data_IF_508748438007
#
_entry.id   IF_508748438007
#
_cell.length_a   1.000
_cell.length_b   1.000
_cell.length_c   1.000
_cell.angle_alpha   90.00
_cell.angle_beta   90.00
_cell.angle_gamma   90.00
#
_symmetry.space_group_name_H-M   'P 1'
#
loop_
_entity.id
_entity.type
_entity.pdbx_description
1 polymer ?
#
# COMPACT_ATOMS: atom_id res chain seq x y z
N UNK A 1 -56.39 -7.17 -10.50
CA UNK A 1 -54.73 -7.34 -10.32
C UNK A 1 -54.40 -5.94 -10.26
N UNK A 2 -54.19 -5.19 -9.19
CA UNK A 2 -53.71 -3.80 -8.96
C UNK A 2 -52.09 -4.02 -8.86
N UNK A 3 -51.58 -3.23 -9.77
CA UNK A 3 -49.85 -2.95 -9.94
C UNK A 3 -49.37 -1.75 -8.84
N UNK A 4 -48.54 -2.32 -7.83
CA UNK A 4 -47.98 -0.99 -7.07
C UNK A 4 -47.21 -0.23 -7.76
N UNK A 5 -47.26 1.06 -7.89
CA UNK A 5 -46.25 1.89 -7.97
C UNK A 5 -45.11 2.23 -7.36
N UNK A 6 -43.78 1.85 -8.27
CA UNK A 6 -42.50 2.20 -8.26
C UNK A 6 -42.34 3.64 -7.53
N UNK A 7 -41.23 4.04 -5.81
CA UNK A 7 -40.93 5.02 -5.98
C UNK A 7 -39.79 5.47 -6.77
N UNK A 8 -40.35 7.12 -7.40
CA UNK A 8 -39.13 7.51 -8.21
C UNK A 8 -37.61 7.54 -7.03
N UNK A 9 -36.73 7.38 -7.52
CA UNK A 9 -35.35 8.04 -7.38
C UNK A 9 -35.35 9.13 -7.35
N UNK A 10 -34.94 10.31 -6.44
CA UNK A 10 -34.52 11.55 -6.48
C UNK A 10 -32.87 11.98 -6.79
N UNK A 11 -32.68 12.06 -7.85
CA UNK A 11 -31.14 12.62 -8.09
C UNK A 11 -31.02 14.17 -7.99
N UNK A 12 -30.36 14.21 -6.46
CA UNK A 12 -30.32 15.30 -5.82
C UNK A 12 -28.34 15.18 -5.94
N UNK A 13 -28.02 15.83 -7.16
CA UNK A 13 -26.89 16.04 -7.68
C UNK A 13 -25.99 17.26 -6.87
N UNK A 14 -25.34 16.89 -5.51
CA UNK A 14 -25.03 18.01 -4.79
C UNK A 14 -22.96 17.61 -4.86
N UNK A 15 -22.77 18.36 -6.63
CA UNK A 15 -21.06 19.16 -6.46
C UNK A 15 -20.41 20.12 -5.36
N UNK A 16 -20.67 19.22 -4.37
CA UNK A 16 -19.97 20.39 -2.99
C UNK A 16 -18.09 20.72 -3.72
N UNK A 17 -17.68 21.77 -3.22
CA UNK A 17 -16.49 21.64 -3.40
C UNK A 17 -15.50 21.06 -2.70
N UNK A 18 -14.68 20.19 -3.20
CA UNK A 18 -13.28 19.45 -2.34
C UNK A 18 -12.85 19.63 -1.02
N UNK A 19 -13.83 19.69 -0.09
CA UNK A 19 -13.63 20.04 1.27
C UNK A 19 -12.75 19.26 1.86
N UNK A 20 -11.51 19.96 2.53
CA UNK A 20 -10.65 19.13 3.00
C UNK A 20 -11.48 18.71 3.80
N UNK A 21 -11.32 17.21 3.83
CA UNK A 21 -12.11 16.10 4.75
C UNK A 21 -10.55 16.40 6.02
N UNK A 22 -10.85 16.93 7.32
CA UNK A 22 -10.51 17.04 8.52
C UNK A 22 -10.09 15.90 8.90
N UNK A 23 -8.85 15.69 9.27
CA UNK A 23 -8.61 13.97 9.32
C UNK A 23 -9.33 14.04 10.87
N UNK A 24 -10.32 13.12 11.18
CA UNK A 24 -11.11 12.88 12.44
C UNK A 24 -9.19 12.33 13.17
N UNK A 25 -8.64 13.33 13.96
CA UNK A 25 -8.02 13.18 14.65
C UNK A 25 -8.38 12.75 16.13
N UNK A 26 -8.15 11.01 16.27
CA UNK A 26 -8.66 10.27 17.70
C UNK A 26 -8.43 11.03 18.77
N UNK A 27 -9.34 11.14 20.00
CA UNK A 27 -9.26 11.50 21.35
C UNK A 27 -7.80 11.27 21.81
N UNK A 28 -7.11 12.03 22.82
CA UNK A 28 -6.06 11.74 23.65
C UNK A 28 -6.41 10.69 24.02
N UNK A 29 -5.75 9.21 24.58
CA UNK A 29 -5.69 8.13 25.26
C UNK A 29 -7.01 6.97 24.71
N UNK A 30 -7.17 7.16 22.87
CA UNK A 30 -7.73 6.48 22.12
C UNK A 30 -7.26 4.69 22.38
N UNK A 31 -7.92 3.98 23.05
CA UNK A 31 -7.41 2.34 23.30
C UNK A 31 -7.08 1.69 21.69
N UNK A 32 -7.86 1.81 20.44
CA UNK A 32 -7.80 1.24 19.20
C UNK A 32 -6.86 1.75 18.97
N UNK A 33 -6.17 3.19 19.30
CA UNK A 33 -5.04 3.91 18.65
C UNK A 33 -3.73 3.06 19.26
N UNK A 34 -3.82 3.25 20.57
CA UNK A 34 -2.77 2.73 21.65
C UNK A 34 -2.35 1.30 20.97
N UNK A 35 -3.54 0.39 20.97
CA UNK A 35 -3.11 -0.87 20.24
C UNK A 35 -2.68 -1.05 19.45
N UNK A 36 -2.77 -0.36 18.26
CA UNK A 36 -2.61 -0.21 16.62
C UNK A 36 -1.09 0.42 17.23
N UNK A 37 -0.67 1.08 17.62
CA UNK A 37 0.74 1.93 17.31
C UNK A 37 1.55 0.79 17.33
N UNK A 38 1.99 0.13 17.87
CA UNK A 38 3.15 -1.28 18.21
C UNK A 38 3.15 -1.56 16.40
N UNK A 39 2.11 -2.03 15.79
CA UNK A 39 1.98 -3.00 14.26
C UNK A 39 2.35 -1.58 13.42
N UNK A 40 1.94 -0.23 13.44
CA UNK A 40 2.29 1.02 12.64
C UNK A 40 3.44 1.22 12.86
N UNK A 41 3.95 1.25 14.00
CA UNK A 41 5.94 1.64 14.29
C UNK A 41 6.48 0.30 13.45
N UNK A 42 6.26 -0.95 13.75
CA UNK A 42 6.93 -1.88 12.99
C UNK A 42 6.74 -1.95 11.42
N UNK A 43 5.37 -1.79 10.70
CA UNK A 43 4.97 -1.34 9.33
C UNK A 43 5.91 -0.20 8.64
N UNK A 44 6.09 0.83 9.60
CA UNK A 44 6.75 2.02 9.06
C UNK A 44 8.33 1.69 9.34
N UNK A 45 8.90 1.24 10.22
CA UNK A 45 10.20 0.65 10.05
C UNK A 45 10.56 0.08 9.27
N UNK A 46 9.89 -1.27 8.52
CA UNK A 46 10.09 -2.44 7.57
C UNK A 46 9.80 -1.13 6.47
N UNK A 47 9.14 -0.14 6.13
CA UNK A 47 9.04 0.47 5.11
C UNK A 47 9.77 1.77 5.00
N UNK A 48 10.76 2.19 5.85
CA UNK A 48 12.10 3.08 6.25
C UNK A 48 12.86 2.13 5.54
N UNK A 49 13.35 0.73 5.87
CA UNK A 49 14.22 -0.17 5.02
C UNK A 49 13.85 -0.35 3.42
N UNK A 50 12.59 -0.22 3.21
CA UNK A 50 12.18 -0.28 1.79
C UNK A 50 12.32 0.89 1.04
N UNK A 51 12.43 1.37 1.99
CA UNK A 51 12.84 3.18 1.16
C UNK A 51 14.30 2.96 0.67
N UNK A 52 14.87 2.61 1.63
CA UNK A 52 16.45 2.48 1.79
C UNK A 52 17.06 2.04 0.53
N UNK A 53 16.41 0.41 0.29
CA UNK A 53 16.82 -0.81 -0.79
C UNK A 53 16.38 0.75 -1.93
N UNK A 54 15.43 0.77 -2.66
CA UNK A 54 15.52 1.86 -3.87
C UNK A 54 16.77 2.56 -4.17
N UNK A 55 17.22 3.02 -3.09
CA UNK A 55 18.31 3.85 -3.32
C UNK A 55 19.42 3.20 -3.91
N UNK A 56 19.22 1.79 -3.65
CA UNK A 56 20.50 0.38 -4.31
C UNK A 56 20.10 -0.09 -5.55
N UNK A 57 19.26 0.25 -6.43
CA UNK A 57 18.56 -0.23 -7.75
C UNK A 57 19.42 -1.93 -8.10
N UNK A 58 20.55 -1.66 -8.10
CA UNK A 58 21.39 -2.49 -8.49
C UNK A 58 21.48 -3.66 -8.01
N UNK A 59 21.76 -3.60 -6.71
CA UNK A 59 21.53 -4.87 -5.58
C UNK A 59 20.21 -5.18 -5.33
N UNK A 60 18.86 -4.58 -5.51
CA UNK A 60 17.60 -4.44 -5.05
C UNK A 60 16.63 -4.18 -6.63
N UNK A 61 17.07 -5.03 -7.46
CA UNK A 61 16.55 -4.41 -9.06
C UNK A 61 14.98 -4.70 -9.16
N UNK A 62 14.44 -5.91 -8.02
CA UNK A 62 13.34 -5.83 -8.35
C UNK A 62 11.92 -5.07 -6.50
N UNK A 63 10.95 -4.88 -7.30
CA UNK A 63 10.17 -4.65 -6.27
C UNK A 63 8.37 -5.48 -6.51
N UNK A 64 7.70 -6.00 -5.65
CA UNK A 64 6.90 -6.79 -5.67
C UNK A 64 5.60 -5.23 -4.70
N UNK A 65 4.74 -5.47 -5.00
CA UNK A 65 3.04 -5.41 -4.52
C UNK A 65 2.53 -6.46 -3.95
N UNK A 66 1.39 -6.39 -4.18
CA UNK A 66 0.36 -7.91 -3.65
C UNK A 66 0.50 -9.19 -4.33
N UNK A 67 0.54 -8.48 -5.70
CA UNK A 67 0.17 -9.79 -6.82
C UNK A 67 1.24 -9.14 -8.13
N UNK A 68 1.68 -7.80 -8.06
CA UNK A 68 2.36 -7.57 -9.04
C UNK A 68 4.15 -7.74 -9.12
N UNK A 69 4.55 -7.81 -9.78
CA UNK A 69 6.38 -8.07 -9.76
C UNK A 69 6.01 -6.61 -10.79
N UNK A 70 7.43 -5.58 -10.51
CA UNK A 70 8.15 -4.98 -10.87
C UNK A 70 9.62 -4.53 -10.73
N UNK A 71 9.87 -3.60 -11.85
CA UNK A 71 11.65 -3.55 -11.44
C UNK A 71 11.44 -2.58 -10.22
N UNK A 72 12.52 -1.99 -9.52
CA UNK A 72 12.22 -1.59 -8.21
C UNK A 72 12.05 0.01 -8.96
N UNK A 73 13.33 0.60 -9.60
CA UNK A 73 13.10 1.85 -10.73
C UNK A 73 11.80 2.27 -10.83
N UNK A 74 10.57 1.43 -11.10
CA UNK A 74 9.53 1.84 -11.80
C UNK A 74 8.54 2.64 -10.85
N UNK A 75 7.94 3.61 -11.76
CA UNK A 75 7.68 4.61 -11.40
C UNK A 75 6.04 4.45 -10.23
N UNK A 76 5.60 3.72 -10.46
CA UNK A 76 4.37 3.08 -9.57
C UNK A 76 4.78 2.56 -8.00
N UNK A 77 6.16 1.70 -8.29
CA UNK A 77 6.92 1.58 -6.87
C UNK A 77 7.34 2.70 -6.20
N UNK A 78 8.15 3.77 -7.08
CA UNK A 78 9.10 5.19 -6.37
C UNK A 78 7.85 5.82 -5.48
N UNK A 79 6.26 6.02 -6.34
CA UNK A 79 5.19 6.50 -6.10
C UNK A 79 4.43 6.04 -4.65
N UNK A 80 4.56 4.35 -4.56
CA UNK A 80 4.06 4.04 -3.65
C UNK A 80 4.30 3.93 -2.31
N UNK A 81 5.49 3.57 -2.17
CA UNK A 81 7.00 3.64 -1.16
C UNK A 81 6.92 5.37 -0.57
N UNK A 82 7.06 6.32 -1.18
CA UNK A 82 6.93 7.51 -1.04
C UNK A 82 7.92 8.28 -0.49
N UNK A 83 7.94 9.37 0.03
CA UNK A 83 8.90 9.94 0.88
C UNK A 83 8.76 10.16 2.24
N UNK A 84 8.69 9.32 3.02
CA UNK A 84 8.57 8.90 4.18
C UNK A 84 8.56 10.11 4.79
N UNK A 85 7.61 10.83 5.56
CA UNK A 85 7.59 11.53 6.19
C UNK A 85 8.39 11.90 7.45
N UNK A 86 8.93 13.02 8.79
CA UNK A 86 9.65 12.77 9.82
C UNK A 86 8.40 12.37 11.04
N UNK A 87 9.25 11.89 12.14
CA UNK A 87 8.80 11.34 13.06
C UNK A 87 7.53 12.38 13.96
N UNK A 88 7.67 13.54 13.94
CA UNK A 88 6.98 14.50 14.57
C UNK A 88 5.35 15.00 14.08
N UNK A 89 5.01 14.93 12.84
CA UNK A 89 4.22 15.49 12.32
C UNK A 89 2.62 15.04 13.06
N UNK A 90 1.78 16.04 13.07
CA UNK A 90 0.42 16.16 13.31
C UNK A 90 -0.40 14.87 12.61
N UNK A 91 0.27 14.74 11.28
CA UNK A 91 -0.22 14.03 10.14
C UNK A 91 0.33 12.72 10.36
N UNK A 92 1.27 12.38 11.15
CA UNK A 92 1.68 10.93 11.62
C UNK A 92 0.01 10.56 12.43
N UNK A 93 -0.14 11.49 13.47
CA UNK A 93 -1.20 10.50 14.48
C UNK A 93 -2.62 10.21 13.50
N UNK A 94 -2.98 11.48 11.86
CA UNK A 94 -3.87 11.00 11.65
C UNK A 94 -3.51 9.58 10.97
N UNK A 95 -2.73 9.78 10.47
CA UNK A 95 -2.19 8.20 9.31
C UNK A 95 -2.40 7.17 10.75
N UNK A 96 -1.77 7.01 11.62
CA UNK A 96 -2.19 5.92 12.81
C UNK A 96 -3.51 5.96 13.12
N UNK A 97 -4.40 6.87 13.37
CA UNK A 97 -5.79 6.85 13.33
C UNK A 97 -6.62 6.27 12.43
N UNK A 98 -5.99 6.76 11.09
CA UNK A 98 -6.89 5.82 10.04
C UNK A 98 -6.07 4.21 9.92
N UNK A 99 -5.14 3.90 10.17
CA UNK A 99 -4.93 2.47 10.17
C UNK A 99 -5.32 1.87 11.53
N UNK A 100 -5.44 2.45 12.31
CA UNK A 100 -6.28 1.93 13.56
C UNK A 100 -7.97 1.83 13.40
N UNK A 101 -8.28 2.66 12.61
CA UNK A 101 -9.95 2.52 12.75
C UNK A 101 -10.48 1.62 11.69
N UNK A 102 -9.78 1.99 10.19
CA UNK A 102 -9.90 2.23 9.14
C UNK A 102 -9.64 0.70 8.31
N UNK A 103 -8.09 0.51 9.16
CA UNK A 103 -7.41 -0.26 8.87
C UNK A 103 -6.42 -0.04 7.68
N UNK A 104 -6.50 1.01 6.92
CA UNK A 104 -6.14 2.13 5.62
C UNK A 104 -4.63 2.48 6.12
N UNK A 105 -3.56 1.83 5.07
CA UNK A 105 -2.50 2.65 5.12
C UNK A 105 -2.13 3.42 4.22
N UNK A 106 -2.07 4.96 4.28
CA UNK A 106 -1.57 5.69 4.04
C UNK A 106 0.22 5.95 3.27
N UNK A 107 -0.27 5.85 2.29
CA UNK A 107 0.87 5.98 1.20
C UNK A 107 1.74 7.40 1.84
N UNK A 108 3.07 7.11 1.99
CA UNK A 108 4.19 8.30 2.66
C UNK A 108 4.27 7.58 3.74
N UNK A 109 3.45 7.32 4.61
CA UNK A 109 3.77 6.41 5.92
C UNK A 109 3.93 5.45 6.05
N UNK A 110 3.71 4.48 5.81
CA UNK A 110 3.95 2.87 5.61
C UNK A 110 3.47 2.08 3.98
N UNK A 111 3.85 1.00 3.89
CA UNK A 111 3.82 0.28 2.79
C UNK A 111 3.84 -0.66 2.74
N UNK A 112 2.96 -1.78 2.21
CA UNK A 112 3.31 -3.38 1.82
C UNK A 112 4.04 -3.46 0.64
N UNK A 113 4.70 -2.58 0.14
CA UNK A 113 5.74 -3.10 -1.61
C UNK A 113 6.85 -3.42 -0.67
N UNK A 114 7.59 -4.67 -1.42
CA UNK A 114 8.76 -5.24 -0.86
C UNK A 114 10.04 -4.83 -1.79
N UNK A 115 10.67 -4.41 -2.06
CA UNK A 115 12.07 -4.11 -2.74
C UNK A 115 13.09 -4.90 -2.17
N UNK A 116 13.49 -5.69 -3.26
CA UNK A 116 13.88 -7.50 -3.26
C UNK A 116 14.98 -7.08 -4.11
N UNK A 117 16.05 -8.23 -3.78
CA UNK A 117 17.26 -8.68 -4.07
C UNK A 117 17.17 -9.95 -5.17
N UNK A 118 17.83 -10.18 -6.37
CA UNK A 118 17.48 -11.32 -6.96
C UNK A 118 16.87 -12.70 -6.76
N UNK A 119 17.66 -13.13 -5.46
CA UNK A 119 17.07 -14.71 -4.81
C UNK A 119 15.84 -14.15 -4.19
N UNK A 120 15.86 -12.74 -3.13
CA UNK A 120 14.22 -12.51 -2.64
C UNK A 120 13.38 -13.11 -3.31
N UNK A 121 13.16 -12.15 -4.71
CA UNK A 121 12.30 -11.97 -5.96
C UNK A 121 12.30 -13.54 -6.74
N UNK A 122 13.01 -14.26 -6.65
CA UNK A 122 12.99 -15.77 -6.82
C UNK A 122 12.09 -15.96 -5.93
N UNK A 123 12.17 -16.31 -4.46
CA UNK A 123 11.83 -16.64 -3.57
C UNK A 123 10.21 -16.25 -3.95
N UNK A 124 9.84 -14.88 -3.32
CA UNK A 124 8.36 -14.63 -3.97
C UNK A 124 7.60 -15.09 -5.32
N UNK A 125 8.45 -15.42 -6.02
CA UNK A 125 7.69 -15.96 -7.92
C UNK A 125 7.40 -17.03 -7.11
N UNK A 126 8.53 -17.93 -6.65
CA UNK A 126 7.82 -19.64 -6.11
C UNK A 126 6.60 -19.67 -5.71
N UNK A 127 6.30 -18.71 -4.35
CA UNK A 127 5.50 -18.59 -3.66
C UNK A 127 4.53 -18.60 -4.25
N UNK A 128 4.29 -17.77 -5.32
CA UNK A 128 3.25 -17.37 -6.10
C UNK A 128 2.84 -18.82 -7.40
N UNK A 129 3.68 -19.30 -7.51
CA UNK A 129 3.66 -20.09 -8.56
C UNK A 129 3.24 -21.35 -8.03
N UNK A 130 1.70 -21.78 -8.38
CA UNK A 130 0.98 -23.22 -8.01
C UNK A 130 1.69 -24.77 -8.21
N UNK A 131 1.61 -25.86 -8.30
CA UNK A 131 2.88 -26.88 -7.93
C UNK A 131 2.36 -26.89 -9.97
N UNK A 132 0.80 -26.68 -10.47
CA UNK A 132 0.93 -26.91 -12.13
C UNK A 132 1.46 -26.14 -12.68
N UNK A 133 2.43 -25.36 -12.06
CA UNK A 133 3.05 -23.79 -12.87
C UNK A 133 2.13 -22.54 -13.27
N UNK A 134 0.54 -23.01 -12.72
CA UNK A 134 0.01 -21.48 -12.65
C UNK A 134 0.34 -20.45 -11.68
N UNK A 135 0.52 -19.51 -12.17
CA UNK A 135 1.26 -17.67 -11.40
C UNK A 135 -0.57 -17.31 -10.89
N UNK A 136 -0.04 -16.72 -9.52
CA UNK A 136 -0.87 -16.31 -8.73
C UNK A 136 -0.71 -15.01 -8.73
N UNK A 137 0.32 -14.21 -9.54
CA UNK A 137 1.42 -12.96 -9.78
C UNK A 137 1.22 -12.40 -11.59
N UNK A 138 1.34 -11.43 -11.69
CA UNK A 138 1.20 -10.61 -12.82
C UNK A 138 2.73 -9.57 -12.86
N UNK A 139 3.53 -9.62 -13.93
CA UNK A 139 4.13 -8.81 -14.54
C UNK A 139 3.87 -7.46 -14.76
N UNK A 140 4.72 -6.38 -14.03
CA UNK A 140 4.08 -4.94 -14.29
C UNK A 140 3.89 -4.29 -16.24
N UNK A 141 3.15 -4.46 -16.58
CA UNK A 141 3.09 -3.66 -17.88
C UNK A 141 3.42 -2.82 -18.32
N UNK A 142 4.05 -1.44 -17.46
CA UNK A 142 4.79 -0.44 -17.02
C UNK A 142 6.21 -0.40 -17.72
N UNK A 143 6.68 -1.52 -16.61
CA UNK A 143 8.17 -1.61 -16.02
C UNK A 143 8.57 -2.66 -16.94
N UNK A 144 7.97 -3.46 -17.66
CA UNK A 144 8.41 -4.93 -17.64
C UNK A 144 9.74 -5.34 -17.30
N UNK A 145 9.38 -5.86 -15.68
CA UNK A 145 9.98 -6.83 -15.25
C UNK A 145 10.29 -7.97 -16.34
N UNK A 146 12.06 -8.79 -16.08
CA UNK A 146 12.39 -10.12 -16.12
C UNK A 146 11.89 -11.02 -15.13
N UNK A 147 11.55 -11.96 -15.51
CA UNK A 147 11.51 -12.98 -14.29
C UNK A 147 12.78 -13.43 -13.90
N UNK A 148 12.98 -12.88 -12.39
CA UNK A 148 13.78 -13.66 -11.67
C UNK A 148 14.09 -15.06 -11.80
N UNK A 149 14.84 -15.14 -13.08
CA UNK A 149 15.13 -16.71 -12.84
C UNK A 149 16.00 -17.36 -12.09
N UNK A 150 16.19 -18.44 -11.39
CA UNK A 150 16.59 -19.20 -10.48
C UNK A 150 17.99 -18.66 -10.24
N UNK A 151 18.20 -18.13 -9.52
CA UNK A 151 19.65 -17.68 -8.84
C UNK A 151 19.87 -19.01 -7.79
#
# INVERSE_FOLDING_TARGET
MAGVPRPARAADGATGPAGNVAVSVCAPGCRVCAEAREEFTALRAASLLQRRRLDEPDRYPYAAGKHTLHRSACRQIKQGIGGLEGDDSPRLHGALTRFAHDGTLTSGWATHLRVMEPAEAAGWVKERTGPRGGTHYRLCGICGPVRPENA
#
